data_IF_105510011548
#
_entry.id   IF_105510011548
#
_cell.length_a   1.000
_cell.length_b   1.000
_cell.length_c   1.000
_cell.angle_alpha   90.00
_cell.angle_beta   90.00
_cell.angle_gamma   90.00
#
_symmetry.space_group_name_H-M   'P 1'
#
loop_
_entity.id
_entity.type
_entity.pdbx_description
1 polymer ?
#
# COMPACT_ATOMS: atom_id res chain seq x y z
N UNK A 1 -1.64 -20.15 16.23
CA UNK A 1 -1.68 -19.23 17.06
C UNK A 1 -0.75 -18.68 17.20
N UNK A 2 -0.46 -17.57 15.77
CA UNK A 2 0.39 -17.25 15.28
C UNK A 2 0.43 -16.00 16.57
N UNK A 3 1.31 -15.56 17.25
CA UNK A 3 1.37 -14.29 17.71
C UNK A 3 1.08 -13.00 17.22
N UNK A 4 0.25 -12.25 16.94
CA UNK A 4 0.22 -10.85 16.11
C UNK A 4 1.32 -10.17 16.57
N UNK A 5 2.73 -9.69 15.80
CA UNK A 5 3.41 -8.32 16.06
C UNK A 5 2.56 -7.24 16.33
N UNK A 6 2.49 -7.01 17.62
CA UNK A 6 1.94 -5.46 18.11
C UNK A 6 1.92 -4.24 16.69
N UNK A 7 2.97 -4.25 16.00
CA UNK A 7 3.09 -3.56 14.44
C UNK A 7 2.73 -3.80 13.56
N UNK A 8 2.52 -5.48 13.32
CA UNK A 8 2.24 -5.95 12.22
C UNK A 8 0.59 -5.28 11.49
N UNK A 9 0.75 -4.51 10.51
CA UNK A 9 -0.10 -4.25 9.42
C UNK A 9 -1.18 -5.04 8.97
N UNK A 10 -2.77 -5.26 9.79
CA UNK A 10 -3.58 -6.49 8.78
C UNK A 10 -4.42 -5.88 7.87
N UNK A 11 -4.29 -5.70 6.31
CA UNK A 11 -5.35 -5.06 5.76
C UNK A 11 -6.92 -5.47 6.35
N UNK A 12 -7.15 -6.61 6.48
CA UNK A 12 -8.36 -7.29 6.44
C UNK A 12 -9.31 -6.33 7.86
N UNK A 13 -7.98 -6.38 8.55
CA UNK A 13 -8.53 -5.17 9.99
C UNK A 13 -9.01 -4.28 9.66
N UNK A 14 -8.34 -3.65 8.85
CA UNK A 14 -8.09 -1.55 8.76
C UNK A 14 -9.83 -1.75 7.92
N UNK A 15 -9.84 -2.83 7.29
CA UNK A 15 -11.50 -2.48 5.90
C UNK A 15 -12.36 -2.95 7.14
N UNK A 16 -12.68 -3.89 8.20
CA UNK A 16 -13.09 -4.11 9.43
C UNK A 16 -13.61 -3.11 10.34
N UNK A 17 -12.90 -2.36 10.54
CA UNK A 17 -12.50 -0.86 11.55
C UNK A 17 -13.43 0.31 10.75
N UNK A 18 -12.97 0.36 9.87
CA UNK A 18 -13.73 1.48 8.71
C UNK A 18 -14.73 1.15 8.94
N UNK A 19 -15.35 0.13 8.24
CA UNK A 19 -16.92 -0.27 7.86
C UNK A 19 -17.85 -0.22 9.41
N UNK A 20 -17.08 -0.77 10.21
CA UNK A 20 -17.61 -0.64 12.15
C UNK A 20 -17.65 0.89 12.36
N UNK A 21 -17.49 1.97 11.51
CA UNK A 21 -17.46 3.23 11.88
C UNK A 21 -16.39 3.94 13.18
N UNK A 22 -15.80 2.33 13.32
CA UNK A 22 -14.27 2.72 14.67
C UNK A 22 -12.92 3.29 14.14
N UNK A 23 -12.81 3.87 12.84
CA UNK A 23 -11.85 4.36 11.72
C UNK A 23 -11.89 5.72 11.00
N UNK A 24 -12.19 6.68 11.67
CA UNK A 24 -12.16 8.38 10.40
C UNK A 24 -11.10 8.00 9.62
N UNK A 25 -11.49 8.05 8.16
CA UNK A 25 -10.64 8.59 7.39
C UNK A 25 -10.01 9.47 7.51
N UNK A 26 -10.74 10.64 7.83
CA UNK A 26 -9.93 12.05 8.22
C UNK A 26 -9.33 11.83 9.55
N UNK A 27 -9.10 11.41 10.68
CA UNK A 27 -8.31 11.11 11.78
C UNK A 27 -7.03 10.17 11.15
N UNK A 28 -7.39 9.23 10.32
CA UNK A 28 -6.26 8.18 9.80
C UNK A 28 -5.39 9.46 8.53
N UNK A 29 -6.31 10.57 7.79
CA UNK A 29 -5.07 11.45 7.51
C UNK A 29 -4.46 12.37 7.94
N UNK A 30 -5.07 12.63 9.29
CA UNK A 30 -4.50 13.68 10.48
C UNK A 30 -3.06 12.46 10.84
N UNK A 31 -3.46 11.54 11.62
CA UNK A 31 -2.47 10.45 12.07
C UNK A 31 -1.18 10.39 10.73
N UNK A 32 -1.50 10.01 9.59
CA UNK A 32 -0.07 9.87 8.46
C UNK A 32 -0.03 11.23 8.39
N UNK A 33 -0.61 12.38 8.67
CA UNK A 33 -0.05 13.67 8.68
C UNK A 33 1.18 13.87 10.21
N UNK A 34 0.99 13.09 10.73
CA UNK A 34 2.48 13.14 12.08
C UNK A 34 3.02 11.75 12.48
N UNK A 35 3.22 11.69 11.04
CA UNK A 35 4.63 10.65 10.62
C UNK A 35 3.99 9.54 11.12
N UNK A 36 3.27 8.63 11.52
CA UNK A 36 2.35 7.78 11.74
C UNK A 36 2.91 6.80 10.65
N UNK A 37 3.49 6.04 10.32
CA UNK A 37 3.84 4.99 9.49
C UNK A 37 2.63 3.75 9.27
N UNK A 38 2.26 3.49 10.43
CA UNK A 38 1.11 2.60 9.74
C UNK A 38 -0.14 3.45 9.22
N UNK A 39 -0.69 4.64 10.08
CA UNK A 39 -1.59 5.24 9.24
C UNK A 39 -1.47 6.04 7.82
N UNK A 40 -0.24 5.72 7.12
CA UNK A 40 0.25 6.22 6.08
C UNK A 40 -0.36 4.95 5.19
N UNK A 41 0.60 4.01 5.70
CA UNK A 41 -0.14 2.30 4.63
C UNK A 41 -1.47 2.48 5.08
N UNK A 42 -2.48 2.37 5.97
CA UNK A 42 -3.99 2.32 6.35
C UNK A 42 -4.59 3.56 5.00
N UNK A 43 -3.75 4.42 5.11
CA UNK A 43 -4.57 5.33 4.08
C UNK A 43 -4.45 5.35 2.81
N UNK A 44 -3.07 4.72 2.24
CA UNK A 44 -3.03 4.37 0.96
C UNK A 44 -3.50 3.52 0.47
N UNK A 45 -3.48 2.27 1.19
CA UNK A 45 -4.48 1.56 1.04
C UNK A 45 -5.81 1.33 0.54
N UNK A 46 -6.38 2.73 1.61
CA UNK A 46 -7.82 2.40 1.33
C UNK A 46 -7.81 3.90 0.05
N UNK A 47 -6.83 4.54 -0.18
CA UNK A 47 -6.89 5.27 -1.97
C UNK A 47 -6.74 4.73 -2.91
N UNK A 48 -6.05 3.43 -2.80
CA UNK A 48 -6.02 2.38 -3.84
C UNK A 48 -7.36 1.58 -4.15
N UNK A 49 -7.98 1.00 -2.61
CA UNK A 49 -9.44 0.52 -2.81
C UNK A 49 -10.47 1.68 -3.60
N UNK A 50 -9.73 2.68 -3.28
CA UNK A 50 -11.02 3.92 -3.97
C UNK A 50 -10.58 4.12 -5.50
N UNK A 51 -8.98 4.03 -5.76
CA UNK A 51 -8.60 4.36 -6.92
C UNK A 51 -9.61 2.67 -8.27
N UNK A 52 -9.71 1.70 -7.45
CA UNK A 52 -10.23 0.37 -8.06
C UNK A 52 -11.74 0.80 -7.75
N UNK A 53 -12.45 1.11 -7.05
CA UNK A 53 -13.71 1.15 -7.42
C UNK A 53 -14.28 1.68 -9.02
N UNK A 54 -15.57 0.97 -9.24
CA UNK A 54 -15.90 1.30 -10.30
C UNK A 54 -16.66 3.19 -10.48
N UNK A 55 -17.03 3.71 -9.85
CA UNK A 55 -17.48 4.77 -9.23
C UNK A 55 -16.53 6.46 -9.21
N UNK A 56 -14.99 5.53 -9.07
CA UNK A 56 -13.72 6.21 -8.85
C UNK A 56 -13.31 6.56 -10.17
N UNK A 57 -12.72 5.86 -11.19
CA UNK A 57 -12.00 5.35 -12.35
C UNK A 57 -11.37 6.50 -12.93
N UNK A 58 -12.30 7.79 -12.97
CA UNK A 58 -11.84 9.19 -13.45
C UNK A 58 -10.54 9.79 -12.83
N UNK A 59 -10.77 9.25 -11.21
CA UNK A 59 -9.63 9.71 -10.53
C UNK A 59 -8.62 8.95 -9.94
N UNK A 60 -8.52 7.92 -10.58
CA UNK A 60 -8.11 6.44 -10.13
C UNK A 60 -6.37 6.84 -10.41
N UNK A 61 -6.00 7.93 -11.37
CA UNK A 61 -4.70 7.84 -11.44
C UNK A 61 -4.23 9.06 -10.49
N UNK A 62 -4.69 9.63 -9.88
CA UNK A 62 -4.51 10.76 -8.66
C UNK A 62 -4.63 10.81 -7.34
N UNK A 63 -5.78 9.09 -7.41
CA UNK A 63 -5.54 8.17 -5.74
C UNK A 63 -4.55 7.34 -5.98
N UNK A 64 -3.96 6.89 -7.03
CA UNK A 64 -2.86 5.84 -6.76
C UNK A 64 -1.66 6.85 -6.64
N UNK A 65 -1.38 8.13 -7.32
CA UNK A 65 -0.29 9.11 -7.37
C UNK A 65 -0.38 9.10 -5.14
N UNK A 66 -1.27 9.75 -4.95
CA UNK A 66 -1.48 10.06 -4.08
C UNK A 66 -0.98 8.71 -2.94
N UNK A 67 -1.84 7.83 -2.92
CA UNK A 67 -1.00 6.57 -2.13
C UNK A 67 0.44 5.83 -2.17
N UNK A 68 0.85 6.38 -3.59
CA UNK A 68 2.23 5.85 -3.92
C UNK A 68 3.17 6.85 -3.63
N UNK A 69 2.79 8.05 -2.82
CA UNK A 69 3.56 9.07 -2.43
C UNK A 69 3.34 9.05 -0.23
N UNK A 70 2.28 8.46 -0.29
CA UNK A 70 2.35 7.97 1.37
C UNK A 70 3.01 6.78 1.43
N UNK A 71 3.29 6.26 0.74
CA UNK A 71 3.74 4.73 0.50
C UNK A 71 5.44 5.09 0.45
N UNK A 72 5.68 6.22 -0.18
CA UNK A 72 7.19 6.54 -0.25
C UNK A 72 7.56 7.17 1.23
N UNK A 73 7.09 8.21 1.53
CA UNK A 73 6.99 8.45 3.17
C UNK A 73 6.99 7.73 4.12
N UNK A 74 6.38 6.53 4.41
CA UNK A 74 6.60 5.37 4.76
C UNK A 74 7.53 4.68 5.15
N UNK A 75 7.75 4.37 3.40
CA UNK A 75 9.68 3.49 3.35
C UNK A 75 10.76 4.45 3.56
N UNK A 76 10.48 5.94 3.82
CA UNK A 76 11.18 6.65 4.22
C UNK A 76 11.50 6.70 5.63
N UNK A 77 10.53 6.33 6.50
CA UNK A 77 10.55 6.01 8.01
C UNK A 77 10.95 4.85 8.62
N UNK A 78 11.58 4.16 7.68
CA UNK A 78 11.87 2.67 7.44
C UNK A 78 11.29 1.45 7.12
N UNK A 79 9.79 1.86 7.21
CA UNK A 79 8.64 0.87 6.87
C UNK A 79 8.95 -0.31 5.70
N UNK A 80 9.10 -1.73 6.07
CA UNK A 80 9.16 -2.59 5.13
C UNK A 80 8.05 -3.40 4.63
N UNK A 81 7.36 -3.48 5.11
CA UNK A 81 6.04 -3.19 4.69
C UNK A 81 5.93 -2.39 3.77
N UNK A 82 5.93 -1.10 4.15
CA UNK A 82 5.67 0.19 2.97
C UNK A 82 5.96 -0.10 1.75
N UNK A 83 7.33 -0.76 1.41
CA UNK A 83 7.78 -0.96 0.47
C UNK A 83 7.43 -2.14 -0.16
N UNK A 84 6.68 -2.87 0.31
CA UNK A 84 6.09 -3.94 -0.34
C UNK A 84 4.62 -3.95 -0.80
N UNK A 85 4.13 -2.40 0.12
CA UNK A 85 2.70 -2.17 -0.25
C UNK A 85 3.43 -1.47 -2.03
N UNK A 86 4.12 -0.38 -1.60
CA UNK A 86 4.57 0.24 -3.03
C UNK A 86 4.86 -0.77 -4.32
N UNK A 87 5.50 -1.45 -4.41
CA UNK A 87 6.05 -2.36 -5.19
C UNK A 87 4.82 -3.02 -5.71
N UNK A 88 3.62 -3.36 -4.93
CA UNK A 88 2.00 -3.76 -5.32
C UNK A 88 1.62 -2.44 -6.03
N UNK A 89 1.87 -1.44 -5.85
CA UNK A 89 1.09 -0.64 -6.42
C UNK A 89 1.71 -0.02 -7.46
N UNK A 90 3.12 0.14 -7.64
CA UNK A 90 3.81 0.45 -9.05
C UNK A 90 3.75 -0.78 -9.66
N UNK A 91 3.01 -1.89 -9.74
CA UNK A 91 2.67 -2.95 -10.80
C UNK A 91 1.11 -2.75 -11.15
N UNK A 92 0.30 -2.24 -10.18
CA UNK A 92 -0.63 -2.01 -10.08
C UNK A 92 -1.63 -1.21 -11.48
N UNK A 93 -2.01 -2.12 -12.74
CA UNK A 93 -2.46 -1.66 -13.56
C UNK A 93 -3.94 -1.25 -13.52
N UNK A 94 -4.76 0.01 -13.48
CA UNK A 94 -5.76 0.19 -14.09
C UNK A 94 -6.35 0.65 -14.82
N UNK A 95 -7.20 -0.56 -15.85
CA UNK A 95 -7.80 -0.56 -17.01
C UNK A 95 -6.40 0.34 -17.98
N UNK A 96 -5.12 -0.01 -18.71
CA UNK A 96 -4.13 0.67 -18.81
C UNK A 96 -4.04 1.88 -18.89
N UNK A 97 -4.84 2.85 -17.71
CA UNK A 97 -4.10 4.13 -17.52
C UNK A 97 -3.23 4.50 -16.66
N UNK A 98 -3.08 3.35 -15.61
CA UNK A 98 -1.96 3.64 -14.85
C UNK A 98 -0.61 3.61 -15.54
N UNK A 99 0.43 4.12 -15.64
CA UNK A 99 1.95 3.91 -15.31
C UNK A 99 2.55 3.18 -14.44
N UNK A 100 2.66 1.95 -14.68
CA UNK A 100 3.62 0.61 -14.30
C UNK A 100 5.06 0.97 -14.40
N UNK A 101 5.56 1.29 -13.11
CA UNK A 101 6.81 1.20 -12.92
C UNK A 101 7.77 -0.06 -12.77
N UNK A 102 8.04 -1.36 -13.72
CA UNK A 102 8.43 -2.35 -13.10
C UNK A 102 9.54 -2.45 -12.88
N UNK A 103 10.32 -1.31 -13.30
CA UNK A 103 11.86 -1.39 -12.54
C UNK A 103 12.26 -0.93 -11.08
N UNK A 104 11.12 0.30 -10.82
CA UNK A 104 11.39 0.76 -9.25
C UNK A 104 10.27 0.04 -8.18
N UNK A 105 9.09 -1.03 -8.76
CA UNK A 105 8.69 -2.29 -8.30
C UNK A 105 9.14 -3.22 -7.49
N UNK A 106 9.96 -3.61 -8.51
CA UNK A 106 11.12 -4.86 -8.42
C UNK A 106 12.08 -4.24 -7.28
N UNK A 107 12.67 -3.06 -7.51
CA UNK A 107 13.54 -2.84 -6.47
C UNK A 107 13.26 -2.71 -5.02
N UNK A 108 11.47 -2.16 -5.04
CA UNK A 108 11.16 -1.77 -3.28
C UNK A 108 10.53 -3.72 -3.25
N UNK A 109 9.92 -4.48 -3.79
CA UNK A 109 9.96 -5.75 -3.65
C UNK A 109 10.82 -6.40 -3.24
N UNK A 110 11.98 -6.53 -4.21
CA UNK A 110 13.17 -7.19 -3.41
C UNK A 110 13.88 -6.85 -1.88
N UNK A 111 13.88 -5.38 -1.63
CA UNK A 111 13.83 -4.78 -0.14
C UNK A 111 13.27 -5.60 0.66
N UNK A 112 11.89 -5.83 0.37
CA UNK A 112 11.23 -5.74 1.20
C UNK A 112 11.11 -7.74 1.22
N UNK A 113 10.87 -8.15 0.56
CA UNK A 113 11.24 -9.65 0.36
C UNK A 113 12.82 -10.04 1.39
N UNK A 114 13.53 -9.63 0.69
CA UNK A 114 14.82 -9.28 1.55
C UNK A 114 14.63 -9.47 2.88
N UNK A 115 13.92 -9.13 3.30
CA UNK A 115 13.18 -9.30 5.10
C UNK A 115 12.56 -9.77 5.03
N UNK A 116 12.10 -11.05 4.62
CA UNK A 116 10.86 -11.57 4.46
C UNK A 116 9.41 -11.48 4.57
N UNK A 117 9.13 -10.52 3.92
CA UNK A 117 8.00 -9.80 3.61
C UNK A 117 7.42 -10.95 2.09
N UNK A 118 6.54 -12.07 2.54
CA UNK A 118 6.68 -13.26 1.53
C UNK A 118 5.70 -13.07 0.51
N UNK A 119 4.42 -11.80 0.59
CA UNK A 119 3.90 -10.96 -0.51
C UNK A 119 4.26 -10.46 -1.43
N UNK A 120 5.80 -9.56 -1.32
CA UNK A 120 6.57 -8.84 -1.84
C UNK A 120 7.46 -9.94 -2.52
N UNK A 121 7.90 -11.25 -2.15
CA UNK A 121 8.85 -12.49 -2.20
C UNK A 121 7.66 -13.09 -3.78
N UNK A 122 6.41 -13.34 -3.95
CA UNK A 122 5.34 -13.91 -4.32
C UNK A 122 5.40 -12.79 -5.69
N UNK A 123 4.94 -11.19 -5.71
CA UNK A 123 4.74 -10.40 -6.51
C UNK A 123 6.39 -10.09 -7.38
N UNK A 124 7.08 -10.20 -6.48
CA UNK A 124 8.75 -10.20 -7.54
C UNK A 124 8.97 -11.48 -8.40
N UNK A 125 7.82 -12.43 -7.67
CA UNK A 125 8.50 -13.81 -8.63
C UNK A 125 7.57 -13.36 -9.71
N UNK A 126 6.09 -12.86 -9.13
CA UNK A 126 5.44 -12.64 -10.89
C UNK A 126 5.64 -11.70 -11.60
N UNK A 127 6.52 -10.62 -11.33
CA UNK A 127 7.08 -9.47 -11.95
C UNK A 127 8.50 -10.02 -12.94
N UNK A 128 9.21 -11.41 -12.65
CA UNK A 128 9.76 -11.94 -13.45
C UNK A 128 9.40 -12.52 -14.56
N UNK A 129 8.13 -12.98 -14.04
CA UNK A 129 7.96 -14.18 -15.38
C UNK A 129 7.21 -13.36 -16.75
N UNK A 130 7.21 -12.04 -17.04
CA UNK A 130 6.48 -11.59 -17.76
C UNK A 130 7.88 -10.84 -18.46
#
# INVERSE_FOLDING_TARGET
MRTRDPGSYDPDELESSILRGRLDVGLLRARAWCDDVQAMCMYADWLLHQALAPAEGEHADQLVDEARSWLRRAVQSGSMHAAGMLGDTLNLEVDGRLDTDPSEARRWLMRAAARGDERSAELLALLDRH
#
